data_IF_027452625523
#
_entry.id   IF_027452625523
#
_cell.length_a   1.000
_cell.length_b   1.000
_cell.length_c   1.000
_cell.angle_alpha   90.00
_cell.angle_beta   90.00
_cell.angle_gamma   90.00
#
_symmetry.space_group_name_H-M   'P 1'
#
loop_
_entity.id
_entity.type
_entity.pdbx_description
1 polymer ?
#
# COMPACT_ATOMS: atom_id res chain seq x y z
N UNK A 1 -11.34 4.15 23.78
CA UNK A 1 -11.62 3.01 22.96
C UNK A 1 -11.21 3.21 21.65
N UNK A 2 -10.40 2.16 21.39
CA UNK A 2 -9.92 2.24 19.92
C UNK A 2 -10.19 0.78 19.28
N UNK A 3 -10.91 0.88 18.29
CA UNK A 3 -11.90 -0.33 17.39
C UNK A 3 -10.93 0.13 16.24
N UNK A 4 -10.53 -1.12 15.34
CA UNK A 4 -10.39 -1.24 14.09
C UNK A 4 -11.22 -2.18 13.15
N UNK A 5 -11.32 -1.85 11.50
CA UNK A 5 -11.60 -3.09 11.05
C UNK A 5 -10.74 -2.55 9.88
N UNK A 6 -10.08 -4.01 9.12
CA UNK A 6 -9.36 -4.29 8.11
C UNK A 6 -9.84 -5.07 7.06
N UNK A 7 -9.37 -4.59 5.78
CA UNK A 7 -9.64 -5.42 4.44
C UNK A 7 -8.48 -5.16 3.57
N UNK A 8 -8.48 -6.16 2.75
CA UNK A 8 -7.41 -6.47 1.51
C UNK A 8 -7.94 -6.59 -0.13
N UNK A 9 -7.77 -6.16 -0.40
CA UNK A 9 -9.03 -5.97 -1.99
C UNK A 9 -7.13 -6.47 -3.22
N UNK A 10 -7.12 -7.32 -4.11
CA UNK A 10 -6.48 -7.52 -4.86
C UNK A 10 -6.52 -6.34 -6.25
N UNK A 11 -5.22 -5.69 -6.13
CA UNK A 11 -5.23 -4.82 -7.24
C UNK A 11 -4.36 -5.13 -8.66
N UNK A 12 -3.71 -6.48 -8.36
CA UNK A 12 -2.74 -6.87 -9.96
C UNK A 12 -3.56 -7.00 -10.70
N UNK A 13 -2.89 -6.26 -11.77
CA UNK A 13 -3.74 -6.10 -13.76
C UNK A 13 -4.01 -7.18 -13.79
N UNK A 14 -5.10 -7.41 -14.65
CA UNK A 14 -5.36 -8.62 -15.30
C UNK A 14 -4.87 -8.46 -16.90
N UNK A 15 -3.87 -7.70 -16.76
CA UNK A 15 -3.11 -7.10 -18.34
C UNK A 15 -1.87 -6.67 -17.86
N UNK A 16 -1.00 -6.86 -19.37
CA UNK A 16 0.39 -7.08 -19.43
C UNK A 16 0.19 -5.11 -19.72
N UNK A 17 1.22 -4.41 -17.97
CA UNK A 17 0.88 -3.19 -18.46
C UNK A 17 2.94 -2.51 -17.98
N UNK A 18 2.40 -1.12 -18.93
CA UNK A 18 4.08 -0.20 -18.00
C UNK A 18 3.95 -0.41 -16.73
N UNK A 19 5.67 -0.30 -16.09
CA UNK A 19 5.99 -0.77 -14.65
C UNK A 19 6.44 0.77 -14.62
N UNK A 20 6.19 1.29 -13.04
CA UNK A 20 7.20 2.67 -12.91
C UNK A 20 8.28 2.05 -12.23
N UNK A 21 8.82 3.42 -12.44
CA UNK A 21 10.12 3.44 -10.91
C UNK A 21 11.43 3.74 -11.53
N UNK A 22 11.41 2.67 -12.88
CA UNK A 22 13.03 3.18 -13.71
C UNK A 22 13.17 3.86 -14.80
N UNK A 23 12.72 4.96 -15.23
CA UNK A 23 12.63 5.43 -16.13
C UNK A 23 13.70 4.88 -17.81
N UNK A 24 14.77 3.89 -17.77
CA UNK A 24 15.12 3.48 -18.71
C UNK A 24 14.19 1.48 -18.98
N UNK A 25 13.61 1.59 -18.23
CA UNK A 25 12.90 0.55 -18.65
C UNK A 25 11.46 0.38 -19.35
N UNK A 26 12.03 -0.46 -20.62
CA UNK A 26 10.85 -0.38 -21.77
C UNK A 26 9.99 -0.89 -21.65
N UNK A 27 8.67 -1.26 -22.81
CA UNK A 27 8.24 -2.53 -22.77
C UNK A 27 7.01 -2.38 -21.78
N UNK A 28 5.81 -3.48 -21.69
CA UNK A 28 4.66 -3.96 -20.58
C UNK A 28 6.12 -5.20 -20.14
N UNK A 29 5.16 -5.72 -18.74
CA UNK A 29 5.11 -6.44 -17.97
C UNK A 29 4.83 -8.00 -18.43
N UNK A 30 5.99 -8.76 -17.94
CA UNK A 30 5.89 -10.61 -19.22
C UNK A 30 5.33 -11.41 -18.38
N UNK A 31 4.47 -10.93 -17.35
CA UNK A 31 3.45 -11.68 -16.32
C UNK A 31 3.82 -11.15 -14.80
N UNK A 32 3.18 -11.89 -13.57
CA UNK A 32 3.42 -11.40 -12.48
C UNK A 32 4.19 -12.56 -11.52
N UNK A 33 4.65 -11.66 -10.54
CA UNK A 33 5.79 -12.13 -9.40
C UNK A 33 5.36 -12.91 -8.53
N UNK A 34 4.90 -11.50 -7.80
CA UNK A 34 3.86 -11.91 -6.79
C UNK A 34 2.00 -10.59 -6.56
N UNK A 35 1.61 -11.15 -6.56
CA UNK A 35 0.18 -10.05 -5.95
C UNK A 35 0.61 -8.79 -6.15
N UNK A 36 -0.24 -7.69 -6.19
CA UNK A 36 -0.33 -6.43 -5.68
C UNK A 36 -1.69 -6.23 -4.55
N UNK A 37 -1.64 -5.48 -3.73
CA UNK A 37 -2.73 -5.41 -2.85
C UNK A 37 -3.16 -4.05 -2.73
N UNK A 38 -4.15 -3.48 -1.80
CA UNK A 38 -5.09 -2.25 -1.83
C UNK A 38 -5.04 -3.01 0.09
N UNK A 39 -4.20 -2.38 0.84
CA UNK A 39 -4.98 -2.36 2.45
C UNK A 39 -4.78 -1.52 2.69
N UNK A 40 -6.26 -1.47 3.36
CA UNK A 40 -7.25 -0.60 3.78
C UNK A 40 -7.00 -1.13 5.51
N UNK A 41 -7.09 -0.21 6.43
CA UNK A 41 -7.25 -0.11 7.85
C UNK A 41 -7.89 1.26 8.39
N UNK A 42 -9.11 0.97 8.70
CA UNK A 42 -10.29 1.82 9.59
C UNK A 42 -9.95 1.47 11.20
N UNK A 43 -9.71 2.85 11.81
CA UNK A 43 -9.65 3.06 13.16
C UNK A 43 -11.02 4.18 13.94
N UNK A 44 -11.32 3.82 14.59
CA UNK A 44 -12.21 4.31 15.32
C UNK A 44 -11.81 4.98 16.83
N UNK A 45 -11.08 5.77 17.31
CA UNK A 45 -10.84 6.57 18.17
C UNK A 45 -11.29 7.58 19.09
N UNK A 46 -12.05 6.85 20.09
CA UNK A 46 -12.72 8.12 21.04
C UNK A 46 -13.99 8.60 20.16
N UNK A 47 -14.50 7.48 19.44
CA UNK A 47 -15.27 7.56 18.34
C UNK A 47 -15.08 8.37 16.84
N UNK A 48 -14.14 9.07 16.51
CA UNK A 48 -13.00 9.58 15.80
C UNK A 48 -13.20 8.33 14.48
N UNK A 49 -13.71 9.06 13.02
CA UNK A 49 -12.45 8.18 12.07
C UNK A 49 -11.77 8.21 11.28
N UNK A 50 -10.58 7.55 11.70
CA UNK A 50 -9.43 7.54 11.00
C UNK A 50 -9.47 6.20 9.54
N UNK A 51 -8.75 6.93 8.49
CA UNK A 51 -9.07 5.84 6.77
C UNK A 51 -7.50 5.86 6.96
N UNK A 52 -7.13 4.12 6.94
CA UNK A 52 -5.54 4.29 6.08
C UNK A 52 -5.67 3.52 5.14
N UNK A 53 -5.60 3.31 3.76
CA UNK A 53 -4.99 3.05 2.84
C UNK A 53 -3.50 2.94 2.27
N UNK A 54 -2.99 1.78 2.30
CA UNK A 54 -1.83 1.72 1.33
C UNK A 54 -2.02 0.51 -0.12
N UNK A 55 -1.38 1.19 -0.75
CA UNK A 55 -1.12 0.31 -2.33
C UNK A 55 0.08 0.44 -2.66
N UNK A 56 0.15 -1.40 -3.66
CA UNK A 56 1.15 -1.78 -3.73
C UNK A 56 1.65 -1.22 -5.58
N UNK A 57 1.62 0.66 -5.01
CA UNK A 57 2.50 1.04 -6.49
C UNK A 57 3.57 1.97 -5.78
N UNK A 58 3.85 2.31 -7.21
CA UNK A 58 5.25 3.31 -7.06
C UNK A 58 5.05 4.56 -6.54
N UNK A 59 3.99 5.05 -7.08
CA UNK A 59 3.47 6.41 -7.00
C UNK A 59 1.52 6.19 -6.93
N UNK A 60 1.09 7.46 -6.33
CA UNK A 60 0.00 7.68 -6.41
C UNK A 60 -0.10 9.48 -6.68
N UNK A 61 -0.67 10.12 -7.92
CA UNK A 61 -0.73 11.42 -7.71
C UNK A 61 -1.72 11.88 -7.24
N UNK A 62 -1.21 13.84 -6.57
CA UNK A 62 -2.44 14.24 -6.06
C UNK A 62 -3.92 14.24 -6.31
N UNK A 63 -4.16 14.32 -7.79
CA UNK A 63 -5.50 14.41 -8.32
C UNK A 63 -6.13 12.99 -7.88
N UNK A 64 -5.38 11.92 -8.28
CA UNK A 64 -5.88 10.70 -8.01
C UNK A 64 -6.09 10.69 -6.38
N UNK A 65 -5.19 10.91 -5.69
CA UNK A 65 -5.41 10.73 -4.29
C UNK A 65 -6.02 11.36 -3.49
N UNK A 66 -6.60 13.16 -4.36
CA UNK A 66 -6.99 13.70 -3.81
C UNK A 66 -9.30 13.41 -3.77
N UNK A 67 -8.65 13.20 -5.22
CA UNK A 67 -10.75 12.43 -5.64
C UNK A 67 -11.01 11.50 -4.46
N UNK A 68 -9.66 10.60 -4.21
CA UNK A 68 -10.05 9.37 -3.76
C UNK A 68 -10.70 9.88 -2.11
N UNK A 69 -9.85 10.72 -1.86
CA UNK A 69 -10.47 11.23 -0.02
C UNK A 69 -11.33 12.04 -0.13
N UNK A 70 -11.92 12.92 -0.88
CA UNK A 70 -13.08 13.41 -1.37
C UNK A 70 -14.01 13.01 -1.38
N UNK A 71 -14.15 11.66 -2.24
CA UNK A 71 -15.46 10.53 -2.46
C UNK A 71 -15.56 10.06 -1.03
N UNK A 72 -14.42 9.28 -0.20
CA UNK A 72 -14.78 8.82 0.96
C UNK A 72 -15.02 9.77 2.23
N UNK A 73 -14.50 11.25 2.63
CA UNK A 73 -15.03 11.65 3.38
C UNK A 73 -16.41 11.94 3.34
N UNK A 74 -16.59 12.38 2.32
CA UNK A 74 -18.50 12.51 1.69
C UNK A 74 -19.44 11.48 2.31
N UNK A 75 -18.72 9.95 1.42
CA UNK A 75 -19.28 9.13 1.88
C UNK A 75 -19.92 8.69 3.64
N UNK A 76 -18.81 8.89 4.29
CA UNK A 76 -18.85 8.54 4.63
C UNK A 76 -18.21 9.47 6.41
N UNK A 77 -18.67 10.56 5.79
CA UNK A 77 -18.70 12.04 7.12
C UNK A 77 -17.39 11.91 7.37
N UNK A 78 -16.37 11.86 7.46
CA UNK A 78 -15.18 11.67 7.96
C UNK A 78 -14.50 13.00 7.04
N UNK A 79 -13.79 13.65 8.12
CA UNK A 79 -12.58 14.64 7.49
C UNK A 79 -12.00 14.08 6.53
N UNK A 80 -11.57 14.92 5.63
CA UNK A 80 -10.65 14.68 4.81
C UNK A 80 -9.42 14.70 5.22
N UNK A 81 -9.01 15.51 5.97
CA UNK A 81 -7.64 15.50 7.05
C UNK A 81 -7.47 13.73 7.71
N UNK A 82 -8.63 13.44 7.90
CA UNK A 82 -8.57 11.95 8.71
C UNK A 82 -8.23 10.89 7.85
N UNK A 83 -8.29 11.02 6.56
CA UNK A 83 -8.23 10.10 5.66
C UNK A 83 -6.68 10.16 4.89
N UNK A 84 -5.85 9.01 4.59
CA UNK A 84 -4.86 8.51 4.30
C UNK A 84 -4.77 7.77 2.97
N UNK A 85 -3.81 7.78 2.64
CA UNK A 85 -3.63 7.29 0.90
C UNK A 85 -2.44 7.21 0.14
N UNK A 86 -1.78 6.32 0.53
CA UNK A 86 -0.48 5.96 0.10
C UNK A 86 0.19 4.95 -0.31
N UNK A 87 1.62 4.99 -0.86
CA UNK A 87 1.98 3.80 -1.99
C UNK A 87 3.04 3.07 -1.20
N UNK A 88 3.28 2.26 -0.70
CA UNK A 88 4.69 1.40 -0.50
C UNK A 88 5.71 1.59 -1.43
N UNK A 89 6.04 2.13 -2.60
CA UNK A 89 6.67 2.11 -3.79
C UNK A 89 7.70 1.89 -4.35
N UNK A 90 7.06 0.12 -4.90
CA UNK A 90 6.94 -0.51 -5.54
C UNK A 90 8.34 -0.05 -7.02
N UNK A 91 8.98 -0.17 -7.29
CA UNK A 91 9.68 -0.25 -8.71
C UNK A 91 9.13 -1.08 -9.87
N UNK A 92 8.50 -2.13 -9.23
CA UNK A 92 7.92 -2.94 -10.30
C UNK A 92 6.27 -3.51 -10.39
N UNK A 93 5.41 -2.20 -10.04
CA UNK A 93 4.08 -1.87 -10.12
C UNK A 93 3.81 -1.03 -10.92
N UNK A 94 2.58 -1.55 -11.66
CA UNK A 94 2.08 -0.41 -13.03
C UNK A 94 2.08 1.16 -12.71
N UNK A 95 2.36 1.68 -14.22
CA UNK A 95 2.41 2.83 -14.19
C UNK A 95 0.51 3.69 -13.94
N UNK A 96 0.41 4.33 -13.42
CA UNK A 96 -0.92 4.74 -13.10
C UNK A 96 -1.05 6.26 -13.46
N UNK A 97 -0.07 7.05 -13.76
CA UNK A 97 0.22 8.64 -13.84
C UNK A 97 -0.49 8.99 -15.10
N UNK A 98 -0.94 10.27 -15.11
CA UNK A 98 -1.21 11.14 -16.23
C UNK A 98 -0.55 11.74 -17.52
N UNK A 99 1.22 11.36 -16.97
CA UNK A 99 1.84 11.66 -18.36
C UNK A 99 1.38 10.64 -19.29
N UNK A 100 1.14 11.95 -20.37
CA UNK A 100 0.92 11.43 -22.04
C UNK A 100 2.25 10.71 -22.23
N UNK A 101 2.02 9.44 -22.54
CA UNK A 101 3.27 8.64 -23.13
C UNK A 101 2.42 7.63 -24.71
N UNK A 102 1.16 8.30 -25.38
CA UNK A 102 1.14 7.65 -26.32
C UNK A 102 -0.50 7.04 -25.91
N UNK A 103 -0.73 6.13 -26.80
CA UNK A 103 -2.21 6.31 -26.76
C UNK A 103 -2.93 4.83 -25.93
N UNK A 104 -2.25 3.72 -26.42
CA UNK A 104 -1.86 2.15 -25.84
C UNK A 104 -2.03 2.50 -24.16
N UNK A 105 -0.17 3.60 -23.85
CA UNK A 105 0.38 3.01 -22.85
C UNK A 105 -1.18 4.24 -22.05
N UNK A 106 -1.53 5.33 -22.61
CA UNK A 106 -2.46 6.13 -21.68
C UNK A 106 -3.95 4.91 -21.84
N UNK A 107 -4.39 4.74 -22.73
CA UNK A 107 -5.74 3.43 -22.04
C UNK A 107 -5.18 2.88 -21.06
N UNK A 108 -3.94 1.93 -21.23
CA UNK A 108 -3.84 0.99 -19.87
C UNK A 108 -3.73 1.62 -18.44
N UNK A 109 -3.53 2.61 -18.90
CA UNK A 109 -3.00 3.81 -17.47
C UNK A 109 -4.38 3.87 -16.84
N UNK A 110 -5.46 4.36 -17.82
CA UNK A 110 -6.97 4.44 -17.43
C UNK A 110 -7.71 3.52 -16.74
N UNK A 111 -7.89 2.16 -17.49
CA UNK A 111 -8.19 0.66 -17.39
C UNK A 111 -7.82 1.08 -16.14
N UNK A 112 -6.54 0.99 -15.99
CA UNK A 112 -6.23 0.42 -14.32
C UNK A 112 -6.43 1.14 -13.10
N UNK A 113 -6.63 1.96 -13.36
CA UNK A 113 -6.85 3.47 -12.61
C UNK A 113 -8.05 3.33 -11.93
N UNK A 114 -8.96 2.59 -12.92
CA UNK A 114 -10.53 2.45 -12.54
C UNK A 114 -10.85 1.53 -12.02
N UNK A 115 -9.75 0.15 -12.13
CA UNK A 115 -9.75 -0.96 -11.18
C UNK A 115 -9.13 -0.96 -9.85
N UNK A 116 -7.94 0.20 -9.49
CA UNK A 116 -7.07 0.58 -8.60
C UNK A 116 -8.16 1.40 -7.55
N UNK A 117 -8.91 2.28 -8.05
CA UNK A 117 -9.98 3.38 -7.42
C UNK A 117 -11.10 2.13 -6.93
N UNK A 118 -11.63 1.53 -7.70
CA UNK A 118 -12.56 0.52 -7.55
C UNK A 118 -12.66 -0.46 -6.03
N UNK A 119 -11.41 -1.24 -6.23
CA UNK A 119 -10.84 -2.03 -5.15
C UNK A 119 -10.70 -0.94 -3.69
N UNK A 120 -9.64 0.26 -4.04
CA UNK A 120 -9.58 0.65 -2.73
C UNK A 120 -11.52 1.12 -1.94
N UNK A 121 -12.38 1.62 -2.58
CA UNK A 121 -13.79 2.20 -2.46
C UNK A 121 -14.03 0.56 -1.95
N UNK A 122 -14.09 -0.61 -2.32
CA UNK A 122 -14.57 -1.59 -2.18
C UNK A 122 -13.64 -2.00 -0.58
N UNK A 123 -12.49 -1.69 -0.62
CA UNK A 123 -11.70 -2.02 0.76
C UNK A 123 -12.00 -1.67 1.77
N UNK A 124 -12.28 -0.07 1.76
CA UNK A 124 -13.17 0.43 2.70
C UNK A 124 -14.30 0.31 2.91
N UNK A 125 -15.27 -0.14 2.35
CA UNK A 125 -16.60 -0.56 2.06
C UNK A 125 -16.55 -1.65 3.07
N UNK A 126 -16.13 -2.37 2.76
CA UNK A 126 -16.01 -3.73 3.01
C UNK A 126 -15.29 -3.70 4.70
N UNK A 127 -14.52 -2.80 5.33
CA UNK A 127 -14.23 -2.49 6.36
C UNK A 127 -14.98 -2.03 7.14
N UNK A 128 -16.59 -0.90 6.64
CA UNK A 128 -17.58 -0.45 7.14
C UNK A 128 -18.78 -1.59 7.55
N UNK A 129 -18.60 -2.48 6.62
CA UNK A 129 -19.77 -3.67 6.76
C UNK A 129 -19.41 -4.67 7.48
N UNK A 130 -18.42 -5.03 7.61
CA UNK A 130 -17.80 -6.07 8.73
C UNK A 130 -17.56 -5.99 10.13
N UNK A 131 -17.85 -4.01 10.10
CA UNK A 131 -18.25 -3.86 11.49
C UNK A 131 -16.69 -3.78 12.61
N UNK A 132 -16.35 -3.15 13.42
CA UNK A 132 -15.54 -2.88 14.16
C UNK A 132 -14.79 -3.40 15.16
N UNK A 133 -14.10 -3.80 15.91
CA UNK A 133 -13.40 -4.79 16.80
C UNK A 133 -12.52 -3.99 17.77
N UNK A 134 -13.27 -3.93 19.21
CA UNK A 134 -12.33 -3.40 19.63
C UNK A 134 -11.22 -4.20 20.20
N UNK A 135 -9.90 -3.27 19.91
CA UNK A 135 -8.73 -3.71 20.67
C UNK A 135 -7.65 -2.92 21.39
N UNK A 136 -6.71 -3.44 21.73
CA UNK A 136 -5.49 -2.18 22.34
C UNK A 136 -3.77 -2.47 21.76
N UNK A 137 -3.87 -1.30 21.09
CA UNK A 137 -2.67 -0.91 20.46
C UNK A 137 -1.47 -1.45 20.86
N UNK A 138 -0.58 -1.84 20.15
CA UNK A 138 0.80 -2.26 21.01
C UNK A 138 2.01 -1.93 19.96
N UNK A 139 3.07 -0.70 20.38
CA UNK A 139 4.04 -0.58 19.40
C UNK A 139 5.10 -1.33 19.97
N UNK A 140 5.72 -1.53 18.74
CA UNK A 140 6.95 -2.31 18.09
C UNK A 140 7.62 -1.73 18.01
N UNK A 141 9.32 -1.51 18.35
CA UNK A 141 9.95 -1.06 17.86
C UNK A 141 11.28 -2.22 18.17
N UNK A 142 12.29 -2.16 16.52
CA UNK A 142 13.20 -3.04 16.50
C UNK A 142 14.37 -2.24 15.46
N UNK A 143 15.55 -3.36 15.49
CA UNK A 143 16.45 -2.80 14.15
C UNK A 143 16.61 -3.97 13.52
N UNK A 144 16.94 -3.26 12.16
CA UNK A 144 17.81 -4.17 11.16
C UNK A 144 18.79 -3.86 10.29
N UNK A 145 19.64 -4.86 10.46
CA UNK A 145 21.21 -4.46 10.23
C UNK A 145 21.42 -5.85 9.02
N UNK A 146 22.61 -4.88 7.88
CA UNK A 146 22.66 -5.49 6.53
C UNK A 146 22.15 -5.87 5.55
N UNK A 147 20.81 -5.65 6.00
CA UNK A 147 19.38 -5.26 4.60
C UNK A 147 19.68 -4.27 3.51
N UNK A 148 19.71 -3.30 4.30
CA UNK A 148 19.83 -1.82 3.15
C UNK A 148 21.23 -0.91 4.10
N UNK A 149 21.83 0.47 3.13
CA UNK A 149 22.28 0.83 3.67
C UNK A 149 22.05 2.38 2.93
N UNK A 150 22.93 3.49 3.19
CA UNK A 150 22.69 4.61 2.13
C UNK A 150 23.46 4.06 0.96
N UNK A 151 22.42 4.42 0.04
CA UNK A 151 22.98 4.23 -1.44
C UNK A 151 23.81 5.05 -1.91
N UNK A 152 24.02 6.47 -1.75
CA UNK A 152 24.76 7.65 -2.09
C UNK A 152 26.01 7.44 -1.53
N UNK A 153 25.83 7.31 -0.08
CA UNK A 153 27.34 7.07 0.28
C UNK A 153 27.48 5.57 1.43
N UNK A 154 28.03 4.72 1.33
CA UNK A 154 28.37 3.85 1.82
C UNK A 154 28.77 3.90 3.32
N UNK A 155 29.26 4.86 3.47
CA UNK A 155 29.51 4.96 4.74
C UNK A 155 28.97 6.30 5.55
N UNK A 156 28.01 6.43 4.84
CA UNK A 156 26.84 7.38 5.50
C UNK A 156 25.54 6.66 6.90
N UNK A 157 25.70 7.68 7.80
CA UNK A 157 24.12 6.59 8.16
C UNK A 157 22.97 6.23 7.57
N UNK A 158 21.89 5.55 7.84
CA UNK A 158 20.74 5.22 7.17
C UNK A 158 19.88 5.07 8.46
N UNK A 159 18.76 5.77 8.19
CA UNK A 159 17.71 4.81 9.28
C UNK A 159 17.63 2.99 9.40
N UNK A 160 17.73 2.34 10.47
CA UNK A 160 17.86 1.09 10.65
C UNK A 160 16.52 0.97 11.67
N UNK A 161 16.06 2.00 11.68
CA UNK A 161 14.53 1.36 12.79
C UNK A 161 13.31 0.43 12.51
N UNK A 162 13.01 -0.10 13.00
CA UNK A 162 12.01 -1.19 12.25
C UNK A 162 10.52 -0.14 13.25
N UNK A 163 9.03 -0.11 13.32
CA UNK A 163 8.48 0.33 13.71
C UNK A 163 6.93 -0.59 13.41
N UNK A 164 6.33 -1.02 14.39
CA UNK A 164 5.32 -1.92 13.95
C UNK A 164 3.96 -1.14 15.28
N UNK A 165 2.80 -1.25 14.78
CA UNK A 165 1.94 -0.98 15.87
C UNK A 165 1.18 -2.24 15.33
N UNK A 166 0.82 -3.39 16.82
CA UNK A 166 -0.12 -4.05 16.69
C UNK A 166 -1.73 -4.09 17.28
N UNK A 167 -2.34 -4.39 16.41
CA UNK A 167 -4.05 -3.88 17.11
C UNK A 167 -4.47 -4.88 17.41
N UNK A 168 -4.45 -5.47 18.55
CA UNK A 168 -4.74 -7.29 19.29
C UNK A 168 -6.07 -6.90 20.33
N UNK A 169 -7.16 -7.92 20.35
CA UNK A 169 -8.23 -8.21 20.46
C UNK A 169 -8.04 -9.53 21.22
N UNK A 170 -8.31 -9.59 22.72
CA UNK A 170 -7.90 -10.65 23.52
C UNK A 170 -6.41 -11.77 23.19
N UNK A 171 -6.74 -12.31 21.92
CA UNK A 171 -5.61 -13.18 22.23
C UNK A 171 -4.59 -13.35 20.83
N UNK A 172 -5.20 -12.80 19.50
CA UNK A 172 -5.05 -12.72 18.91
C UNK A 172 -4.57 -10.84 18.29
N UNK A 173 -4.04 -10.57 17.06
CA UNK A 173 -3.63 -9.48 16.16
C UNK A 173 -4.79 -9.31 15.08
N UNK A 174 -5.76 -8.41 15.52
CA UNK A 174 -6.61 -8.07 14.01
C UNK A 174 -6.30 -7.60 13.34
N UNK A 175 -5.00 -6.80 13.21
CA UNK A 175 -4.66 -5.76 11.91
C UNK A 175 -2.86 -5.10 12.81
N UNK A 176 -2.22 -4.59 11.95
CA UNK A 176 -1.10 -4.36 11.89
C UNK A 176 -1.17 -3.22 11.11
N UNK A 177 0.47 -2.29 11.39
CA UNK A 177 0.96 -1.33 10.40
C UNK A 177 2.10 -1.47 11.31
N UNK A 178 2.94 -1.72 9.83
CA UNK A 178 4.67 -1.47 10.08
C UNK A 178 5.28 -0.34 8.95
N UNK A 179 6.16 0.25 9.61
CA UNK A 179 7.23 1.19 8.77
C UNK A 179 8.85 0.53 9.20
N UNK A 180 9.55 0.69 7.67
CA UNK A 180 10.93 0.73 8.03
C UNK A 180 11.40 1.72 6.42
N UNK A 181 12.17 2.19 6.52
CA UNK A 181 13.08 2.99 5.71
C UNK A 181 13.94 2.25 4.85
N UNK A 182 13.20 1.96 3.51
CA UNK A 182 14.16 1.12 2.74
C UNK A 182 13.28 1.42 1.22
N UNK A 183 13.91 1.74 0.50
CA UNK A 183 13.56 2.14 -1.35
C UNK A 183 13.43 0.60 -1.79
N UNK A 184 12.10 0.20 -1.89
CA UNK A 184 11.78 -1.22 -2.36
C UNK A 184 12.39 -1.12 -3.97
N UNK A 185 13.66 -1.43 -4.03
CA UNK A 185 14.53 -1.74 -5.88
C UNK A 185 15.40 -2.85 -5.87
N UNK A 186 14.54 -3.82 -5.06
CA UNK A 186 15.44 -5.01 -4.72
C UNK A 186 15.80 -5.56 -6.25
N UNK A 187 14.25 -5.54 -6.86
CA UNK A 187 14.60 -6.17 -8.17
C UNK A 187 15.25 -5.41 -9.30
N UNK A 188 15.05 -4.52 -9.20
CA UNK A 188 16.01 -3.69 -9.91
C UNK A 188 14.93 -3.39 -11.35
N UNK A 189 16.24 -2.88 -12.24
CA UNK A 189 15.32 -1.83 -13.68
C UNK A 189 15.04 -3.85 -14.61
N UNK A 190 15.86 -5.01 -14.63
CA UNK A 190 16.19 -5.66 -15.56
C UNK A 190 14.29 -6.49 -15.36
N UNK A 191 13.96 -6.30 -14.09
CA UNK A 191 13.19 -7.26 -13.56
C UNK A 191 11.91 -6.78 -14.61
N UNK A 192 10.85 -7.65 -15.57
CA UNK A 192 10.07 -7.29 -16.05
C UNK A 192 8.58 -7.78 -15.19
N UNK A 193 8.96 -8.37 -14.11
CA UNK A 193 7.54 -8.98 -14.30
C UNK A 193 6.80 -8.20 -12.79
N UNK A 194 5.79 -7.79 -12.56
CA UNK A 194 4.82 -7.44 -11.42
C UNK A 194 4.79 -7.89 -10.25
N UNK A 195 5.28 -6.93 -9.34
CA UNK A 195 5.79 -7.28 -8.01
C UNK A 195 5.73 -6.36 -7.06
N UNK A 196 5.22 -6.22 -5.46
CA UNK A 196 4.97 -5.62 -4.52
C UNK A 196 6.27 -5.53 -3.98
N UNK A 197 7.86 -5.88 -4.65
CA UNK A 197 9.19 -6.12 -4.39
C UNK A 197 9.00 -6.27 -2.60
N UNK A 198 10.22 -5.32 -2.11
CA UNK A 198 10.40 -6.00 -1.18
C UNK A 198 9.33 -5.58 0.53
N UNK A 199 8.28 -4.20 0.58
CA UNK A 199 7.95 -4.29 1.25
C UNK A 199 6.02 -4.97 1.01
N UNK A 200 5.88 -4.99 0.37
CA UNK A 200 4.46 -6.01 0.50
C UNK A 200 4.83 -7.89 0.35
N UNK A 201 6.03 -7.89 0.03
CA UNK A 201 6.45 -9.46 0.51
C UNK A 201 6.84 -9.06 2.22
N UNK A 202 7.09 -8.69 2.81
CA UNK A 202 6.82 -8.35 4.31
C UNK A 202 5.71 -8.02 4.88
N UNK A 203 4.57 -7.64 4.15
CA UNK A 203 3.57 -7.18 4.60
C UNK A 203 2.80 -8.68 5.03
N UNK A 204 2.69 -9.27 3.29
CA UNK A 204 2.16 -11.02 3.23
C UNK A 204 3.24 -11.74 4.18
N UNK A 205 4.16 -11.80 4.93
CA UNK A 205 4.69 -12.56 5.67
C UNK A 205 4.30 -12.01 7.19
N UNK A 206 3.70 -11.09 7.75
CA UNK A 206 3.20 -10.56 8.61
C UNK A 206 1.84 -11.06 8.43
N UNK A 207 0.79 -11.12 7.37
CA UNK A 207 -0.19 -11.71 7.38
C UNK A 207 -0.60 -13.32 7.59
N UNK A 208 0.55 -13.98 7.01
CA UNK A 208 0.48 -15.42 7.10
C UNK A 208 0.89 -15.53 8.69
N UNK A 209 2.16 -15.00 9.03
CA UNK A 209 2.31 -15.18 10.61
C UNK A 209 1.71 -15.05 11.55
N UNK A 210 0.43 -13.66 11.54
CA UNK A 210 -0.56 -13.51 12.77
C UNK A 210 -1.80 -13.77 12.31
N UNK A 211 -1.96 -14.57 10.93
CA UNK A 211 -3.25 -14.59 10.29
C UNK A 211 -4.14 -13.90 10.71
N UNK A 212 -4.03 -12.82 9.75
CA UNK A 212 -4.46 -10.95 9.64
C UNK A 212 -4.31 -10.36 7.83
N UNK A 213 -5.28 -10.16 8.08
CA UNK A 213 -5.25 -9.10 6.78
C UNK A 213 -4.10 -7.96 6.84
#
# INVERSE_FOLDING_TARGET
MVEVSAAKRNITPPFPMYMRGYAMRTGKSIGVLDELYCRTLVLRINGEIFIWSTLDLCRLEEPISDYARTVLAGKYSVPKENIIIGTIHTHSGPDISFEDEGEDRNHRKAVYRELVMKQLFDAVDECFDRGFLEVTPYMVKGTIEGVYGNRNYIDKPSDKDINMILFRNENHVVAGMFQFTCHPTVLGIHNMKISSDLLGNVGKALDEKYNTI
#
